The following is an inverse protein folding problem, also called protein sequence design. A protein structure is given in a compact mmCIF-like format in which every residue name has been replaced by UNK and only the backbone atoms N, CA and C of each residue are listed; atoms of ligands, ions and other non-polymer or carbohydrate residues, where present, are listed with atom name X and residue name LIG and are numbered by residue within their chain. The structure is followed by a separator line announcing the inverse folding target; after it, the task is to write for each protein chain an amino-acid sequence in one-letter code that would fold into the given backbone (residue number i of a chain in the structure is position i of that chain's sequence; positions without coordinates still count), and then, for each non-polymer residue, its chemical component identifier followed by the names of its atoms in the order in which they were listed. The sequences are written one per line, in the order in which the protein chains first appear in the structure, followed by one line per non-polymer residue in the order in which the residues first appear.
data_IF_013305952435
#
_entry.id   IF_013305952435
#
_cell.length_a   1.000
_cell.length_b   1.000
_cell.length_c   1.000
_cell.angle_alpha   90.00
_cell.angle_beta   90.00
_cell.angle_gamma   90.00
#
_symmetry.space_group_name_H-M   'P 1'
#
loop_
_entity.id
_entity.type
_entity.pdbx_description
1 polymer ?
#
# COMPACT_ATOMS: atom_id res chain seq x y z
N UNK A 1 -6.76 -2.90 -24.38
CA UNK A 1 -6.09 -1.43 -23.85
C UNK A 1 -7.52 -1.24 -23.12
N UNK A 2 -8.47 -1.22 -23.43
CA UNK A 2 -9.60 -0.46 -22.88
C UNK A 2 -9.63 -0.88 -20.93
N UNK A 3 -9.25 -1.71 -20.29
CA UNK A 3 -9.15 -1.67 -18.87
C UNK A 3 -8.39 -0.86 -18.05
N UNK A 4 -6.98 -0.24 -18.66
CA UNK A 4 -6.47 0.80 -17.83
C UNK A 4 -7.02 2.06 -18.47
N UNK A 5 -7.98 2.99 -19.56
CA UNK A 5 -8.30 3.90 -19.73
C UNK A 5 -9.77 3.73 -18.94
N UNK A 6 -10.83 2.64 -18.43
CA UNK A 6 -11.28 2.63 -17.82
C UNK A 6 -11.16 3.08 -16.49
N UNK A 7 -9.87 2.73 -15.89
CA UNK A 7 -9.19 2.65 -14.50
C UNK A 7 -9.06 4.14 -14.69
N UNK A 8 -8.27 4.93 -15.23
CA UNK A 8 -7.54 5.54 -15.36
C UNK A 8 -9.32 6.80 -14.83
N UNK A 9 -10.02 7.07 -15.90
CA UNK A 9 -11.33 7.21 -15.72
C UNK A 9 -11.59 7.62 -14.07
N UNK A 10 -11.69 6.07 -13.98
CA UNK A 10 -12.14 6.00 -12.02
C UNK A 10 -10.76 7.14 -11.24
N UNK A 11 -9.64 6.46 -11.32
CA UNK A 11 -9.04 7.36 -10.56
C UNK A 11 -9.02 9.28 -11.15
N UNK A 12 -9.44 9.74 -12.27
CA UNK A 12 -9.55 10.62 -12.15
C UNK A 12 -10.95 11.34 -11.17
N UNK A 13 -12.30 10.81 -11.18
CA UNK A 13 -13.11 11.16 -10.73
C UNK A 13 -13.02 11.33 -8.68
N UNK A 14 -11.79 9.80 -8.55
CA UNK A 14 -11.60 10.05 -7.27
C UNK A 14 -10.85 11.26 -7.05
N UNK A 15 -9.53 11.84 -7.87
CA UNK A 15 -9.13 12.85 -7.91
C UNK A 15 -9.15 14.53 -7.57
N UNK A 16 -11.29 14.11 -8.22
CA UNK A 16 -11.95 15.41 -8.54
C UNK A 16 -12.75 15.69 -7.09
N UNK A 17 -12.77 14.31 -6.41
CA UNK A 17 -13.30 14.22 -4.92
C UNK A 17 -14.77 14.15 -5.29
N UNK A 18 -15.49 13.32 -6.53
CA UNK A 18 -16.98 13.31 -7.26
C UNK A 18 -16.93 12.08 -6.63
N UNK A 19 -16.60 11.47 -6.44
CA UNK A 19 -16.40 9.70 -5.55
C UNK A 19 -15.29 9.82 -4.50
N UNK A 20 -15.88 9.22 -3.40
CA UNK A 20 -15.06 8.61 -2.29
C UNK A 20 -14.13 6.97 -2.17
N UNK A 21 -13.44 6.64 -2.01
CA UNK A 21 -13.49 5.46 -2.30
C UNK A 21 -14.00 4.52 -1.08
N UNK A 22 -14.44 3.25 -1.31
CA UNK A 22 -15.31 2.72 -0.44
C UNK A 22 -14.81 0.92 -0.76
N UNK A 23 -15.02 0.27 0.28
CA UNK A 23 -15.12 -1.17 -0.07
C UNK A 23 -15.08 -1.72 -1.16
N UNK A 24 -16.35 -1.33 -2.21
CA UNK A 24 -16.66 -1.62 -3.47
C UNK A 24 -15.73 -1.54 -4.50
N UNK A 25 -15.32 -0.36 -4.23
CA UNK A 25 -14.27 0.41 -5.36
C UNK A 25 -13.03 -0.18 -4.94
N UNK A 26 -12.35 -0.24 -3.91
CA UNK A 26 -10.90 -0.59 -3.46
C UNK A 26 -11.24 -2.81 -3.94
N UNK A 27 -12.22 -3.36 -3.77
CA UNK A 27 -12.34 -4.72 -4.34
C UNK A 27 -11.87 -4.80 -5.88
N UNK A 28 -12.60 -3.98 -6.65
CA UNK A 28 -12.49 -3.90 -8.03
C UNK A 28 -11.50 -3.49 -8.78
N UNK A 29 -10.38 -2.43 -8.16
CA UNK A 29 -9.75 -1.88 -7.91
C UNK A 29 -8.22 -2.47 -8.18
N UNK A 30 -8.38 -3.81 -6.74
CA UNK A 30 -7.36 -4.76 -6.79
C UNK A 30 -7.69 -5.52 -7.82
N UNK A 31 -8.37 -6.05 -8.43
CA UNK A 31 -9.28 -7.02 -9.67
C UNK A 31 -8.78 -6.62 -10.85
N UNK A 32 -8.95 -5.21 -10.71
CA UNK A 32 -8.03 -4.67 -11.93
C UNK A 32 -6.40 -4.55 -12.05
N UNK A 33 -6.07 -4.13 -11.09
CA UNK A 33 -4.48 -4.27 -11.15
C UNK A 33 -3.81 -5.68 -10.71
N UNK A 34 -4.40 -6.65 -10.91
CA UNK A 34 -4.22 -8.17 -10.97
C UNK A 34 -4.24 -8.81 -12.09
N UNK A 35 -5.16 -7.96 -13.33
CA UNK A 35 -5.93 -8.20 -14.55
C UNK A 35 -4.44 -7.89 -15.11
N UNK A 36 -3.82 -6.39 -15.08
CA UNK A 36 -3.09 -5.75 -15.18
C UNK A 36 -1.69 -6.57 -15.17
N UNK A 37 -1.85 -7.06 -14.41
CA UNK A 37 -0.05 -7.40 -13.82
C UNK A 37 0.00 -8.88 -14.19
N UNK A 38 -1.26 -9.79 -14.76
CA UNK A 38 -1.55 -10.39 -15.49
C UNK A 38 -1.02 -10.60 -17.07
N UNK A 39 -1.32 -9.15 -17.66
CA UNK A 39 -1.34 -8.45 -18.91
C UNK A 39 0.02 -8.29 -19.29
N UNK A 40 0.99 -8.12 -17.84
CA UNK A 40 2.57 -7.61 -18.60
C UNK A 40 3.27 -9.10 -18.16
N UNK A 41 3.14 -9.83 -17.53
CA UNK A 41 3.36 -11.14 -17.36
C UNK A 41 3.62 -11.80 -18.81
N UNK A 42 2.25 -11.78 -19.42
CA UNK A 42 1.96 -12.33 -20.79
C UNK A 42 3.05 -12.00 -22.10
N UNK A 43 2.96 -10.53 -22.10
CA UNK A 43 3.84 -9.32 -22.72
C UNK A 43 5.89 -10.02 -22.16
N UNK A 44 6.41 -9.77 -21.14
CA UNK A 44 6.96 -10.23 -20.89
C UNK A 44 7.60 -11.88 -21.47
N UNK A 45 6.83 -12.95 -21.07
CA UNK A 45 6.64 -14.34 -21.69
C UNK A 45 6.91 -14.37 -23.47
N UNK A 46 6.01 -13.15 -24.12
CA UNK A 46 5.82 -13.16 -25.50
C UNK A 46 4.24 -13.80 -26.02
N UNK A 47 3.53 -14.26 -24.27
CA UNK A 47 2.23 -15.07 -24.56
C UNK A 47 1.10 -14.19 -25.21
N UNK A 48 0.23 -14.69 -26.09
CA UNK A 48 -1.16 -13.75 -26.03
C UNK A 48 -1.42 -12.97 -24.84
N UNK A 49 -1.92 -11.76 -25.19
CA UNK A 49 -2.76 -11.44 -24.14
C UNK A 49 -4.32 -11.72 -23.93
N UNK A 50 -4.72 -11.97 -22.50
CA UNK A 50 -5.86 -12.12 -22.16
C UNK A 50 -6.32 -11.05 -21.73
N UNK A 51 -7.35 -10.27 -22.45
CA UNK A 51 -8.29 -9.43 -22.06
C UNK A 51 -8.66 -9.35 -20.63
N UNK A 52 -9.17 -8.33 -19.73
CA UNK A 52 -9.88 -8.21 -18.66
C UNK A 52 -11.04 -8.64 -19.28
N UNK A 53 -11.88 -9.49 -17.66
CA UNK A 53 -13.07 -10.18 -18.08
C UNK A 53 -14.61 -8.64 -18.35
N UNK A 54 -15.22 -8.82 -19.28
CA UNK A 54 -16.36 -8.11 -19.42
C UNK A 54 -17.01 -7.59 -18.42
N UNK A 55 -17.25 -8.45 -17.09
CA UNK A 55 -18.01 -8.05 -15.60
C UNK A 55 -17.10 -7.16 -15.41
N UNK A 56 -15.40 -7.28 -14.86
CA UNK A 56 -14.97 -6.22 -14.05
C UNK A 56 -14.43 -4.81 -15.37
N UNK A 57 -14.62 -4.85 -16.49
CA UNK A 57 -14.63 -3.61 -17.10
C UNK A 57 -16.05 -2.92 -16.79
N UNK A 58 -17.07 -3.36 -16.94
CA UNK A 58 -18.46 -3.04 -16.45
C UNK A 58 -18.39 -2.53 -15.24
N UNK A 59 -18.08 -3.17 -14.20
CA UNK A 59 -17.64 -2.86 -13.01
C UNK A 59 -16.82 -1.46 -12.69
N UNK A 60 -15.37 -1.20 -13.11
CA UNK A 60 -14.47 -0.26 -13.16
C UNK A 60 -15.81 1.30 -14.13
N UNK A 61 -16.48 0.68 -14.93
CA UNK A 61 -17.13 1.62 -15.88
C UNK A 61 -18.32 2.64 -15.15
N UNK A 62 -18.91 1.50 -13.81
CA UNK A 62 -19.86 2.24 -13.22
C UNK A 62 -19.20 2.91 -12.39
N UNK A 63 -18.02 2.70 -11.70
CA UNK A 63 -17.40 3.59 -10.73
C UNK A 63 -16.63 4.69 -11.36
N UNK A 64 -16.55 4.27 -12.50
CA UNK A 64 -15.70 5.86 -13.71
C UNK A 64 -16.89 6.55 -13.74
N UNK A 65 -18.10 6.79 -12.64
CA UNK A 65 -19.30 7.46 -13.23
C UNK A 65 -19.10 8.34 -11.14
N UNK A 66 -19.66 9.82 -11.27
CA UNK A 66 -19.95 10.49 -10.12
C UNK A 66 -20.14 9.72 -9.34
N UNK A 67 -20.21 9.94 -7.62
CA UNK A 67 -21.58 9.21 -6.72
C UNK A 67 -22.55 9.59 -6.61
N UNK A 68 -23.66 9.19 -7.54
CA UNK A 68 -25.32 9.41 -7.45
C UNK A 68 -25.63 9.54 -6.08
N UNK A 69 -25.67 11.13 -6.08
CA UNK A 69 -26.19 11.50 -5.03
C UNK A 69 -27.85 11.32 -4.82
N UNK A 70 -28.19 10.28 -5.40
CA UNK A 70 -29.97 10.12 -5.24
C UNK A 70 -30.07 8.78 -4.87
N UNK A 71 -29.87 8.82 -3.74
CA UNK A 71 -30.94 8.10 -2.92
C UNK A 71 -30.62 7.11 -1.28
N UNK A 72 -30.79 8.17 -0.79
CA UNK A 72 -31.53 7.65 1.00
C UNK A 72 -31.88 9.04 1.22
N UNK A 73 -32.87 9.21 1.96
CA UNK A 73 -33.39 9.96 3.01
C UNK A 73 -32.29 10.15 3.63
N UNK A 74 -31.72 11.48 3.86
CA UNK A 74 -31.05 11.38 5.68
C UNK A 74 -32.08 11.49 6.98
N UNK A 75 -32.46 9.83 7.10
CA UNK A 75 -33.35 9.57 8.34
C UNK A 75 -32.62 10.30 9.32
N UNK A 76 -32.70 11.50 9.84
CA UNK A 76 -32.26 12.41 10.85
C UNK A 76 -32.42 11.16 12.28
N UNK A 77 -31.32 10.44 12.37
CA UNK A 77 -30.61 9.32 13.71
C UNK A 77 -31.03 10.06 14.51
N UNK A 78 -31.55 10.30 15.62
CA UNK A 78 -31.56 11.00 16.83
C UNK A 78 -30.12 10.57 17.16
N UNK A 79 -29.71 11.96 18.06
CA UNK A 79 -28.56 11.78 18.54
C UNK A 79 -28.18 10.15 19.27
N UNK A 80 -27.23 9.38 18.52
CA UNK A 80 -26.94 8.55 19.27
C UNK A 80 -25.73 9.03 20.37
N UNK A 81 -25.51 9.04 21.43
CA UNK A 81 -24.49 9.12 22.24
C UNK A 81 -23.08 9.09 21.58
N UNK A 82 -22.24 9.89 21.50
CA UNK A 82 -21.09 10.09 20.91
C UNK A 82 -20.41 8.95 21.71
N UNK A 83 -20.08 7.53 21.82
CA UNK A 83 -19.25 7.11 22.29
C UNK A 83 -18.02 7.91 22.14
N UNK A 84 -17.28 8.34 23.37
CA UNK A 84 -16.40 9.24 23.44
C UNK A 84 -14.87 8.43 22.57
N UNK A 85 -14.45 9.85 21.36
CA UNK A 85 -13.06 9.15 20.58
C UNK A 85 -12.51 8.75 21.42
N UNK A 86 -11.80 7.49 21.26
CA UNK A 86 -10.36 7.43 21.95
C UNK A 86 -9.96 8.92 21.92
N UNK A 87 -8.92 9.59 22.90
CA UNK A 87 -8.01 10.26 22.96
C UNK A 87 -7.65 10.57 21.67
N UNK A 88 -7.68 11.21 20.61
CA UNK A 88 -6.65 11.81 19.47
C UNK A 88 -5.18 12.35 20.42
N UNK A 89 -4.42 11.75 20.15
CA UNK A 89 -3.21 11.58 20.72
C UNK A 89 -2.58 12.98 20.80
N UNK A 90 -3.31 14.05 21.49
CA UNK A 90 -2.47 15.48 21.74
C UNK A 90 -1.39 15.62 21.56
N UNK A 91 -1.22 17.13 20.50
CA UNK A 91 0.78 16.88 20.37
C UNK A 91 1.35 16.84 21.96
N UNK A 92 0.61 17.46 22.87
CA UNK A 92 0.98 17.24 24.41
C UNK A 92 1.49 16.32 24.95
N UNK A 93 0.69 15.19 24.27
CA UNK A 93 0.83 13.73 25.03
C UNK A 93 1.90 13.21 24.50
N UNK A 94 2.00 13.60 22.81
CA UNK A 94 3.21 13.37 22.00
C UNK A 94 4.75 13.53 22.31
N UNK A 95 4.68 14.88 22.60
CA UNK A 95 6.17 15.51 23.38
C UNK A 95 6.18 15.15 24.59
N UNK A 96 5.19 14.68 25.52
CA UNK A 96 5.35 14.03 26.84
C UNK A 96 6.07 12.41 26.46
N UNK A 97 5.38 11.83 25.30
CA UNK A 97 6.29 10.37 24.88
C UNK A 97 7.77 10.52 24.80
N UNK A 98 7.54 11.53 23.63
CA UNK A 98 9.16 11.66 23.02
C UNK A 98 10.06 12.19 24.13
N UNK A 99 10.06 12.61 25.00
CA UNK A 99 10.58 13.43 25.99
C UNK A 99 11.03 12.19 26.96
N UNK A 100 10.06 10.80 27.44
CA UNK A 100 10.34 9.68 28.03
C UNK A 100 11.01 8.78 27.43
N UNK A 101 11.18 8.60 26.16
CA UNK A 101 11.78 7.72 25.02
C UNK A 101 13.46 8.88 25.32
N UNK A 102 13.49 9.78 25.02
CA UNK A 102 14.81 10.82 25.31
C UNK A 102 15.94 10.53 26.49
N UNK A 103 15.42 10.43 27.74
CA UNK A 103 15.33 10.27 28.94
C UNK A 103 15.85 9.08 29.27
N UNK A 104 15.18 7.53 28.35
CA UNK A 104 15.60 6.45 28.74
C UNK A 104 16.45 6.34 27.78
N UNK A 105 17.20 6.63 26.54
CA UNK A 105 17.81 6.94 25.72
C UNK A 105 19.22 7.45 26.37
N UNK A 106 19.29 8.87 27.27
CA UNK A 106 19.96 9.77 28.07
C UNK A 106 20.51 8.54 29.19
N UNK A 107 19.81 8.15 29.80
CA UNK A 107 20.16 6.67 30.85
C UNK A 107 20.53 5.40 30.33
N UNK A 108 20.77 4.91 29.11
CA UNK A 108 21.11 3.82 28.46
C UNK A 108 22.62 4.33 27.33
N UNK A 109 22.46 5.66 28.05
CA UNK A 109 23.88 6.17 26.97
C UNK A 109 25.33 6.21 28.41
N UNK A 110 25.36 5.67 29.37
CA UNK A 110 26.25 5.38 30.69
C UNK A 110 27.57 5.11 29.91
N UNK A 111 29.18 5.17 30.06
CA UNK A 111 29.77 4.43 29.50
C UNK A 111 30.13 3.41 29.89
N UNK A 112 29.77 2.23 28.41
CA UNK A 112 30.10 0.64 28.27
C UNK A 112 31.30 1.29 27.61
N UNK A 113 32.38 0.60 28.18
CA UNK A 113 33.69 0.36 27.44
C UNK A 113 33.35 -0.28 26.24
N UNK A 114 34.19 0.14 24.57
CA UNK A 114 34.20 -0.06 24.10
C UNK A 114 34.53 -1.47 23.61
N UNK A 115 33.66 -2.35 23.21
CA UNK A 115 33.97 -3.69 22.78
C UNK A 115 34.21 -3.65 21.81
N UNK A 116 35.34 -4.49 20.84
CA UNK A 116 36.41 -4.46 19.66
C UNK A 116 34.65 -4.56 18.62
N UNK A 117 34.97 -3.55 17.64
CA UNK A 117 34.48 -3.62 16.93
C UNK A 117 34.61 -4.83 15.59
N UNK A 118 34.14 -5.85 15.26
CA UNK A 118 33.67 -6.87 14.22
C UNK A 118 34.10 -6.07 13.42
N UNK A 119 35.56 -6.19 12.66
CA UNK A 119 35.77 -5.76 11.32
C UNK A 119 34.93 -6.11 10.24
N UNK A 120 34.27 -5.01 9.60
CA UNK A 120 33.61 -5.80 8.53
C UNK A 120 34.70 -5.77 7.36
N UNK A 121 34.50 -7.17 7.18
CA UNK A 121 35.98 -7.85 6.28
C UNK A 121 34.80 -7.42 5.20
N UNK A 122 35.05 -6.89 3.90
CA UNK A 122 34.44 -6.74 3.17
C UNK A 122 34.94 -7.75 2.11
N UNK A 123 33.38 -8.40 1.56
CA UNK A 123 33.32 -9.75 0.90
C UNK A 123 34.34 -9.36 -0.18
N UNK A 124 34.95 -10.41 -0.30
CA UNK A 124 35.95 -10.36 -1.76
C UNK A 124 35.03 -11.04 -3.09
N UNK A 125 34.68 -10.19 -4.28
CA UNK A 125 34.09 -10.26 -5.31
C UNK A 125 34.49 -12.29 -5.38
N UNK A 126 35.00 -12.93 -4.94
CA UNK A 126 34.83 -14.13 -5.62
C UNK A 126 34.18 -14.72 -4.05
N UNK A 127 34.05 -14.35 -3.05
CA UNK A 127 33.58 -14.66 -2.10
C UNK A 127 31.42 -14.66 -2.66
N UNK A 128 31.59 -13.29 -2.93
CA UNK A 128 30.26 -13.01 -3.39
C UNK A 128 29.84 -13.64 -4.38
N UNK A 129 30.57 -14.55 -5.45
CA UNK A 129 30.08 -14.86 -6.66
C UNK A 129 29.93 -16.95 -6.25
N UNK A 130 30.74 -17.01 -5.30
CA UNK A 130 30.54 -18.39 -4.18
C UNK A 130 29.03 -18.44 -3.75
N UNK A 131 28.45 -17.34 -2.86
CA UNK A 131 27.29 -16.82 -2.63
C UNK A 131 26.33 -17.23 -3.42
N UNK A 132 26.28 -16.25 -4.69
CA UNK A 132 25.74 -16.18 -5.70
C UNK A 132 25.45 -17.90 -6.38
N UNK A 133 26.37 -18.50 -7.02
CA UNK A 133 26.42 -20.12 -7.09
C UNK A 133 25.66 -20.95 -5.98
N UNK A 134 25.83 -20.54 -4.55
CA UNK A 134 24.96 -21.43 -3.08
C UNK A 134 23.34 -20.86 -3.66
N UNK A 135 23.44 -19.81 -3.74
CA UNK A 135 21.76 -19.40 -4.08
C UNK A 135 20.76 -19.95 -4.96
N UNK A 136 21.59 -19.58 -6.32
CA UNK A 136 20.89 -20.12 -7.69
C UNK A 136 21.55 -21.15 -8.40
N UNK A 137 22.38 -22.11 -7.99
CA UNK A 137 22.39 -23.09 -8.85
C UNK A 137 23.64 -23.48 -9.77
N UNK A 138 24.07 -23.80 -9.84
CA UNK A 138 25.07 -24.10 -11.33
C UNK A 138 23.96 -23.91 -12.08
N UNK A 139 23.98 -23.04 -12.97
CA UNK A 139 23.39 -22.72 -14.56
C UNK A 139 24.51 -23.59 -15.60
N UNK A 140 24.20 -24.90 -15.77
CA UNK A 140 24.55 -25.82 -16.96
C UNK A 140 23.94 -25.65 -17.65
#
# INVERSE_FOLDING_TARGET
MECCHIAENVFDILRKGERHVDSELMDVILEALDAVNGMFSQVRERAPITAATPELLAALARLAEPADTAAAPVVEAAPEPVAQAEPDVTDSEFEQLLNSLSAVKAEAEAPVQPAATPSSEDITDAEFESLLDQLFGQLL
#
